data_IF_003147128378
#
_entry.id   IF_003147128378
#
_cell.length_a   1.000
_cell.length_b   1.000
_cell.length_c   1.000
_cell.angle_alpha   90.00
_cell.angle_beta   90.00
_cell.angle_gamma   90.00
#
_symmetry.space_group_name_H-M   'P 1'
#
loop_
_entity.id
_entity.type
_entity.pdbx_description
1 polymer ?
#
# COMPACT_ATOMS: atom_id res chain seq x y z
N UNK A 1 -11.85 1.64 -10.23
CA UNK A 1 -11.82 2.87 -10.05
C UNK A 1 -12.63 3.54 -9.33
N UNK A 2 -12.69 3.24 -7.80
CA UNK A 2 -13.93 3.66 -6.85
C UNK A 2 -13.00 4.25 -5.93
N UNK A 3 -11.76 4.59 -5.50
CA UNK A 3 -11.19 4.96 -4.54
C UNK A 3 -10.40 6.29 -4.65
N UNK A 4 -9.54 5.80 -5.85
CA UNK A 4 -8.70 6.84 -6.46
C UNK A 4 -9.29 8.16 -6.66
N UNK A 5 -10.31 8.12 -7.33
CA UNK A 5 -11.38 9.47 -7.34
C UNK A 5 -11.99 10.05 -6.72
N UNK A 6 -11.96 9.50 -5.15
CA UNK A 6 -12.15 10.08 -3.93
C UNK A 6 -10.70 10.83 -3.45
N UNK A 7 -9.81 10.75 -4.21
CA UNK A 7 -8.57 11.07 -3.53
C UNK A 7 -8.40 12.73 -4.11
N UNK A 8 -7.41 13.28 -3.12
CA UNK A 8 -7.54 14.78 -3.92
C UNK A 8 -6.64 14.49 -5.44
N UNK A 9 -6.85 15.73 -6.21
CA UNK A 9 -6.06 15.26 -7.32
C UNK A 9 -4.57 15.22 -7.79
N UNK A 10 -4.07 15.36 -6.90
CA UNK A 10 -2.45 15.24 -6.71
C UNK A 10 -1.86 13.50 -5.97
N UNK A 11 -2.98 13.39 -5.40
CA UNK A 11 -2.77 11.61 -4.30
C UNK A 11 -3.43 10.82 -5.51
N UNK A 12 -4.39 11.03 -6.34
CA UNK A 12 -4.67 10.45 -7.17
C UNK A 12 -3.89 9.88 -8.43
N UNK A 13 -3.07 11.02 -9.02
CA UNK A 13 -2.44 11.01 -10.40
C UNK A 13 -1.04 10.02 -9.77
N UNK A 14 -0.63 10.83 -8.23
CA UNK A 14 0.85 9.71 -7.44
C UNK A 14 0.55 8.50 -7.44
N UNK A 15 -0.69 7.97 -7.51
CA UNK A 15 -0.83 6.84 -7.04
C UNK A 15 -1.09 6.00 -8.64
N UNK A 16 -1.79 6.93 -9.59
CA UNK A 16 -1.75 6.36 -10.77
C UNK A 16 -0.68 5.98 -11.44
N UNK A 17 0.64 6.90 -11.28
CA UNK A 17 1.66 6.99 -11.73
C UNK A 17 2.56 6.01 -11.44
N UNK A 18 2.09 5.39 -10.00
CA UNK A 18 2.93 4.15 -9.02
C UNK A 18 2.42 3.32 -9.90
N UNK A 19 1.35 3.08 -9.94
CA UNK A 19 0.76 1.47 -10.58
C UNK A 19 1.29 1.31 -11.88
N UNK A 20 1.60 2.42 -12.90
CA UNK A 20 2.29 2.09 -13.81
C UNK A 20 3.62 1.34 -14.35
N UNK A 21 4.33 1.45 -13.02
CA UNK A 21 5.25 0.97 -12.69
C UNK A 21 5.40 -0.06 -12.12
N UNK A 22 4.54 -0.72 -11.67
CA UNK A 22 4.35 -2.26 -11.14
C UNK A 22 3.54 -3.32 -11.79
N UNK A 23 4.07 -4.47 -11.71
CA UNK A 23 3.31 -5.88 -12.07
C UNK A 23 1.54 -6.29 -11.60
N UNK A 24 1.22 -5.27 -11.19
CA UNK A 24 -0.01 -5.44 -10.02
C UNK A 24 -1.24 -4.17 -10.55
N UNK A 25 -2.06 -5.32 -10.46
CA UNK A 25 -3.75 -4.43 -10.77
C UNK A 25 -4.25 -3.17 -10.21
N UNK A 26 -5.11 -2.47 -10.44
CA UNK A 26 -5.63 -1.91 -9.42
C UNK A 26 -6.29 -2.48 -8.18
N UNK A 27 -6.90 -3.61 -8.78
CA UNK A 27 -7.27 -4.47 -7.33
C UNK A 27 -6.34 -5.07 -6.60
N UNK A 28 -5.67 -5.42 -7.07
CA UNK A 28 -4.71 -5.69 -6.36
C UNK A 28 -4.01 -4.81 -4.99
N UNK A 29 -4.04 -3.69 -5.37
CA UNK A 29 -3.31 -2.24 -4.89
C UNK A 29 -4.36 -1.56 -3.84
N UNK A 30 -5.80 -1.91 -4.47
CA UNK A 30 -7.09 -1.83 -3.51
C UNK A 30 -6.93 -2.78 -2.69
N UNK A 31 -6.70 -4.10 -2.62
CA UNK A 31 -6.86 -4.89 -1.76
C UNK A 31 -6.15 -5.05 -0.24
N UNK A 32 -4.32 -4.32 -1.21
CA UNK A 32 -3.26 -4.13 0.03
C UNK A 32 -3.59 -2.68 0.65
N UNK A 33 -3.99 -1.29 0.15
CA UNK A 33 -4.54 -0.90 0.57
C UNK A 33 -5.63 -0.89 1.68
N UNK A 34 -6.58 -1.32 1.72
CA UNK A 34 -7.48 -1.95 2.87
C UNK A 34 -6.69 -2.61 3.81
N UNK A 35 -6.06 -4.00 3.80
CA UNK A 35 -5.19 -4.63 4.57
C UNK A 35 -4.62 -3.60 5.43
N UNK A 36 -3.63 -2.64 4.47
CA UNK A 36 -2.87 -1.75 5.56
C UNK A 36 -3.44 -1.11 6.77
N UNK A 37 -4.49 -0.39 5.85
CA UNK A 37 -5.71 0.68 6.57
C UNK A 37 -6.54 0.30 7.89
N UNK A 38 -6.69 -1.78 7.74
CA UNK A 38 -6.82 -2.27 8.98
C UNK A 38 -5.85 -2.28 9.96
N UNK A 39 -4.82 -3.05 9.13
CA UNK A 39 -3.36 -3.07 10.29
C UNK A 39 -2.91 -1.82 10.96
N UNK A 40 -2.99 -0.67 10.38
CA UNK A 40 -2.69 0.82 11.43
C UNK A 40 -3.62 0.95 12.15
N UNK A 41 -5.22 0.57 11.88
CA UNK A 41 -6.42 0.93 12.72
C UNK A 41 -6.21 -0.33 14.07
N UNK A 42 -5.55 -1.41 13.88
CA UNK A 42 -5.70 -2.53 14.83
C UNK A 42 -4.66 -2.42 15.93
N UNK A 43 -3.51 -1.49 15.61
CA UNK A 43 -2.48 -0.66 15.83
C UNK A 43 -3.02 0.40 16.36
N UNK A 44 -3.99 0.79 16.23
CA UNK A 44 -4.32 2.12 16.85
C UNK A 44 -3.25 3.45 16.12
N UNK A 45 -3.05 3.17 14.34
CA UNK A 45 -2.27 4.37 13.95
C UNK A 45 -3.06 4.69 13.09
N UNK A 46 -2.62 5.86 12.51
CA UNK A 46 -3.06 6.59 11.29
C UNK A 46 -1.90 7.15 10.51
N UNK A 47 -1.88 6.77 9.01
CA UNK A 47 -0.98 7.01 8.44
C UNK A 47 -1.40 8.24 7.01
N UNK A 48 -0.66 8.64 6.57
CA UNK A 48 -1.20 9.73 5.31
C UNK A 48 -0.82 8.94 4.00
N UNK A 49 -1.99 9.62 2.98
CA UNK A 49 -1.90 8.46 1.77
C UNK A 49 -0.62 8.52 0.67
N UNK A 50 0.10 9.52 1.65
CA UNK A 50 1.74 9.67 0.88
C UNK A 50 2.15 8.56 1.60
N UNK A 51 2.41 8.00 2.86
CA UNK A 51 3.11 7.52 3.93
C UNK A 51 2.39 5.57 3.37
N UNK A 52 1.05 5.78 2.82
CA UNK A 52 0.56 4.56 2.82
C UNK A 52 1.38 4.37 1.45
N UNK A 53 1.30 5.23 0.16
CA UNK A 53 1.88 5.14 -1.37
C UNK A 53 3.20 4.41 -1.33
N UNK A 54 4.37 5.40 0.06
CA UNK A 54 5.30 4.63 0.07
C UNK A 54 6.08 3.05 0.37
N UNK A 55 4.94 3.17 1.53
CA UNK A 55 5.03 1.60 1.88
C UNK A 55 4.46 0.58 1.34
N UNK A 56 3.23 0.83 0.35
CA UNK A 56 3.16 -0.10 -0.85
C UNK A 56 3.93 -0.66 -1.71
N UNK A 57 4.52 1.14 -2.42
CA UNK A 57 5.63 0.73 -3.15
C UNK A 57 6.59 0.05 -2.81
N UNK A 58 7.61 0.39 -1.46
CA UNK A 58 8.43 -0.53 -0.91
C UNK A 58 8.21 -2.07 -1.13
N UNK A 59 6.95 -2.39 -0.57
CA UNK A 59 6.14 -4.19 -0.76
C UNK A 59 6.15 -4.37 -2.27
N UNK A 60 6.17 -4.15 -2.87
CA UNK A 60 5.98 -4.11 -4.40
C UNK A 60 6.76 -4.35 -5.10
N UNK A 61 8.48 -3.38 -4.55
CA UNK A 61 9.40 -3.30 -5.57
C UNK A 61 9.97 -4.52 -4.85
N UNK A 62 9.99 -5.10 -3.70
CA UNK A 62 10.42 -6.19 -2.75
C UNK A 62 9.87 -7.28 -3.46
N UNK A 63 8.35 -7.37 -3.52
CA UNK A 63 7.99 -8.67 -3.93
C UNK A 63 8.24 -8.66 -5.40
N UNK A 64 8.83 -7.87 -6.35
CA UNK A 64 8.75 -7.85 -7.73
C UNK A 64 10.35 -8.88 -8.09
N UNK A 65 11.22 -8.89 -7.56
CA UNK A 65 12.28 -9.94 -7.27
C UNK A 65 12.21 -11.01 -7.14
N UNK A 66 10.94 -11.90 -6.66
CA UNK A 66 10.47 -12.94 -6.34
C UNK A 66 9.38 -13.35 -7.60
N UNK A 67 9.89 -15.15 -7.57
CA UNK A 67 8.97 -15.59 -8.56
C UNK A 67 8.31 -16.73 -8.31
N UNK A 68 7.00 -17.14 -8.39
CA UNK A 68 5.92 -16.49 -8.84
C UNK A 68 5.91 -14.95 -7.87
N UNK A 69 5.19 -14.19 -8.42
CA UNK A 69 5.01 -12.57 -8.14
C UNK A 69 3.91 -13.16 -7.04
N UNK A 70 4.03 -12.93 -5.29
CA UNK A 70 3.31 -12.79 -4.54
C UNK A 70 2.28 -11.83 -4.70
N UNK A 71 1.24 -12.43 -3.82
CA UNK A 71 -0.38 -11.16 -3.81
C UNK A 71 0.72 -10.18 -2.83
N UNK A 72 -0.31 -8.99 -3.77
CA UNK A 72 1.03 -7.55 -2.95
C UNK A 72 -0.13 -7.44 -1.91
N UNK A 73 -1.08 -7.79 -1.21
CA UNK A 73 -1.53 -8.16 0.09
C UNK A 73 -1.04 -8.90 1.00
N UNK A 74 -0.39 -10.25 0.55
CA UNK A 74 0.01 -11.25 1.63
C UNK A 74 1.18 -9.99 1.88
N UNK A 75 2.21 -9.81 0.56
CA UNK A 75 3.06 -9.20 1.32
C UNK A 75 3.07 -8.06 1.95
N UNK A 76 1.98 -7.25 2.11
CA UNK A 76 2.25 -5.96 3.10
C UNK A 76 1.45 -6.95 4.21
N UNK A 77 0.98 -7.35 4.47
CA UNK A 77 0.70 -8.29 5.93
C UNK A 77 2.07 -8.75 6.28
N UNK A 78 2.97 -9.32 5.94
CA UNK A 78 3.90 -10.25 5.99
C UNK A 78 5.55 -8.96 6.38
N UNK A 79 4.89 -7.81 5.82
CA UNK A 79 5.82 -6.52 6.08
C UNK A 79 5.53 -6.05 7.17
N UNK A 80 4.60 -5.70 7.29
CA UNK A 80 3.68 -5.04 8.61
C UNK A 80 3.96 -5.72 10.01
N UNK A 81 4.04 -7.41 9.57
CA UNK A 81 3.53 -8.01 11.19
C UNK A 81 5.50 -8.22 11.29
N UNK A 82 6.22 -8.21 10.53
CA UNK A 82 7.79 -8.15 10.48
C UNK A 82 8.30 -6.38 10.93
N UNK A 83 8.15 -5.45 10.46
CA UNK A 83 8.53 -4.19 10.06
C UNK A 83 8.03 -3.03 11.08
N UNK A 84 6.87 -3.29 10.86
CA UNK A 84 5.77 -2.54 10.95
C UNK A 84 5.86 -1.30 9.97
N UNK A 85 4.90 0.12 10.65
CA UNK A 85 5.17 1.17 9.79
C UNK A 85 5.61 2.42 10.74
N UNK A 86 6.97 2.47 10.74
CA UNK A 86 7.59 3.55 11.26
C UNK A 86 7.06 5.18 11.12
N UNK A 87 6.61 5.71 9.98
CA UNK A 87 6.06 6.93 9.66
C UNK A 87 4.71 6.79 10.25
N UNK A 88 4.24 5.48 10.78
CA UNK A 88 2.59 5.79 11.00
C UNK A 88 2.48 6.39 12.58
N UNK A 89 1.55 7.72 12.95
CA UNK A 89 1.36 8.24 14.23
C UNK A 89 0.39 7.45 14.88
N UNK A 90 1.22 6.89 16.09
CA UNK A 90 0.14 6.34 17.32
C UNK A 90 -0.89 7.37 17.83
N UNK A 91 -2.20 6.96 17.58
CA UNK A 91 -3.28 7.77 17.73
C UNK A 91 -3.48 8.02 19.31
#
# INVERSE_FOLDING_TARGET
MDWIDKLDSKNARAWEELMVDYLYDLDDWNEARVQLLQLLKNDQRNASESDLRAYLSCCAESAGSVHPIPDLKETVEEFYSRFGMENSKKD
#
